data_IF_220643685840
#
_entry.id   IF_220643685840
#
_cell.length_a   1.000
_cell.length_b   1.000
_cell.length_c   1.000
_cell.angle_alpha   90.00
_cell.angle_beta   90.00
_cell.angle_gamma   90.00
#
_symmetry.space_group_name_H-M   'P 1'
#
loop_
_entity.id
_entity.type
_entity.pdbx_description
1 polymer ?
#
# COMPACT_ATOMS: atom_id res chain seq x y z
N UNK A 1 -14.08 -3.45 19.06
CA UNK A 1 -13.92 -3.50 17.58
C UNK A 1 -12.79 -2.78 17.55
N UNK A 2 -11.20 -3.82 17.07
CA UNK A 2 -10.48 -3.26 16.80
C UNK A 2 -10.78 -2.83 15.44
N UNK A 3 -10.48 -1.45 14.91
CA UNK A 3 -9.95 -0.83 13.57
C UNK A 3 -9.26 -1.47 12.60
N UNK A 4 -9.55 -2.41 11.71
CA UNK A 4 -8.91 -2.79 10.59
C UNK A 4 -8.10 -1.90 10.51
N UNK A 5 -6.39 -2.36 10.67
CA UNK A 5 -5.50 -1.55 10.08
C UNK A 5 -5.43 -1.74 8.57
N UNK A 6 -5.16 -0.66 8.29
CA UNK A 6 -4.80 -0.04 6.57
C UNK A 6 -3.80 -0.34 6.23
N UNK A 7 -2.65 -0.43 7.17
CA UNK A 7 -0.89 -0.57 6.79
C UNK A 7 -0.24 -1.11 7.94
N UNK A 8 0.39 -2.38 7.78
CA UNK A 8 1.33 -3.09 8.72
C UNK A 8 2.39 -3.39 8.49
N UNK A 9 3.30 -2.95 8.99
CA UNK A 9 5.16 -3.60 8.86
C UNK A 9 4.99 -4.95 8.93
N UNK A 10 5.76 -6.22 8.40
CA UNK A 10 5.71 -7.12 9.02
C UNK A 10 7.07 -7.80 9.10
N UNK A 11 8.13 -7.32 9.86
CA UNK A 11 9.22 -7.71 10.68
C UNK A 11 9.78 -9.28 10.81
N UNK A 12 8.59 -10.10 11.09
CA UNK A 12 8.51 -11.28 11.66
C UNK A 12 8.54 -11.96 10.04
N UNK A 13 7.58 -11.83 9.26
CA UNK A 13 7.45 -12.45 7.67
C UNK A 13 8.58 -12.15 7.39
N UNK A 14 9.19 -10.87 7.03
CA UNK A 14 10.96 -10.28 6.67
C UNK A 14 11.72 -11.13 6.71
N UNK A 15 12.15 -11.37 8.63
CA UNK A 15 12.70 -12.36 9.17
C UNK A 15 12.67 -13.36 8.13
N UNK A 16 11.80 -13.61 9.00
CA UNK A 16 11.04 -16.06 8.72
C UNK A 16 11.57 -16.30 6.88
N UNK A 17 11.13 -15.35 6.63
CA UNK A 17 11.26 -15.81 4.78
C UNK A 17 12.79 -15.65 4.07
N UNK A 18 13.75 -14.71 5.22
CA UNK A 18 14.79 -14.28 4.64
C UNK A 18 15.61 -15.11 4.36
N UNK A 19 15.82 -15.60 2.87
CA UNK A 19 16.58 -16.54 2.37
C UNK A 19 18.44 -16.77 2.77
N UNK A 20 18.76 -14.76 3.05
CA UNK A 20 19.98 -14.83 3.68
C UNK A 20 20.09 -14.42 4.99
N UNK A 21 18.91 -14.94 5.81
CA UNK A 21 19.12 -14.99 7.33
C UNK A 21 18.45 -13.45 7.87
N UNK A 22 18.71 -12.69 7.47
CA UNK A 22 18.58 -11.45 7.33
C UNK A 22 17.42 -10.08 7.39
N UNK A 23 16.96 -10.47 6.40
CA UNK A 23 15.58 -9.72 5.49
C UNK A 23 15.97 -9.80 4.14
N UNK A 24 14.32 -10.40 3.93
CA UNK A 24 13.48 -10.62 2.67
C UNK A 24 13.78 -9.04 1.71
N UNK A 25 13.52 -8.38 2.73
CA UNK A 25 13.37 -6.99 2.08
C UNK A 25 14.78 -6.36 1.68
N UNK A 26 15.42 -6.50 2.72
CA UNK A 26 16.82 -6.15 2.48
C UNK A 26 17.25 -7.00 1.15
N UNK A 27 17.11 -8.26 1.39
CA UNK A 27 17.21 -8.58 -0.49
C UNK A 27 17.01 -8.29 -1.65
N UNK A 28 15.25 -8.06 -1.52
CA UNK A 28 15.00 -7.03 -2.74
C UNK A 28 15.83 -6.16 -3.26
N UNK A 29 16.01 -4.95 -1.94
CA UNK A 29 16.87 -3.64 -2.06
C UNK A 29 17.65 -3.71 -2.72
N UNK A 30 18.39 -5.32 -2.73
CA UNK A 30 19.81 -5.19 -3.31
C UNK A 30 19.90 -5.99 -4.70
N UNK A 31 18.56 -6.08 -4.91
CA UNK A 31 18.23 -6.63 -6.51
C UNK A 31 18.71 -5.56 -7.56
N UNK A 32 19.22 -5.78 -8.93
CA UNK A 32 19.56 -5.10 -9.70
C UNK A 32 18.42 -4.00 -10.34
N UNK A 33 18.22 -2.81 -10.79
CA UNK A 33 16.90 -2.48 -10.92
C UNK A 33 16.17 -2.50 -10.16
N UNK A 34 15.96 -2.66 -8.60
CA UNK A 34 14.65 -2.43 -8.21
C UNK A 34 14.67 -1.11 -7.21
N UNK A 35 15.91 -0.33 -7.21
CA UNK A 35 16.20 0.82 -6.51
C UNK A 35 17.62 1.73 -6.85
N UNK A 36 17.65 2.76 -6.84
CA UNK A 36 18.41 4.18 -7.65
C UNK A 36 18.97 4.61 -6.22
N UNK A 37 19.88 4.92 -6.80
CA UNK A 37 21.04 5.57 -5.85
C UNK A 37 20.41 7.28 -5.50
N UNK A 38 19.48 8.33 -5.14
CA UNK A 38 19.31 8.94 -5.01
C UNK A 38 19.72 9.91 -3.17
N UNK A 39 19.76 11.40 -3.81
CA UNK A 39 20.05 12.12 -2.70
C UNK A 39 19.45 12.83 -1.72
N UNK A 40 17.98 12.80 -2.17
CA UNK A 40 16.65 13.28 -1.30
C UNK A 40 16.40 12.28 -0.79
N UNK A 41 15.71 12.59 0.44
CA UNK A 41 15.32 11.11 1.28
C UNK A 41 13.53 11.10 1.14
N UNK A 42 13.02 11.84 0.26
CA UNK A 42 11.48 11.52 -0.60
C UNK A 42 11.79 10.16 -1.56
N UNK A 43 12.90 10.65 -2.20
CA UNK A 43 13.06 9.70 -3.00
C UNK A 43 13.50 7.95 -3.01
N UNK A 44 14.22 8.20 -2.00
CA UNK A 44 15.11 7.48 -0.99
C UNK A 44 13.67 6.51 -0.54
N UNK A 45 12.36 7.16 0.20
CA UNK A 45 11.40 6.38 0.91
C UNK A 45 10.49 5.96 -0.06
N UNK A 46 10.27 6.92 -1.09
CA UNK A 46 9.31 6.60 -2.23
C UNK A 46 9.99 5.10 -3.24
N UNK A 47 11.20 4.74 -3.41
CA UNK A 47 11.63 3.86 -3.58
C UNK A 47 11.58 2.56 -2.67
N UNK A 48 12.19 3.12 -1.76
CA UNK A 48 11.93 2.12 -0.35
C UNK A 48 10.28 1.29 0.26
N UNK A 49 9.33 2.29 -0.30
CA UNK A 49 8.10 1.43 -0.21
C UNK A 49 7.39 0.80 -1.10
N UNK A 50 7.97 1.56 -2.68
CA UNK A 50 7.80 0.48 -3.72
C UNK A 50 8.31 -0.13 -3.55
N UNK A 51 9.60 -0.63 -3.30
CA UNK A 51 9.93 -2.51 -3.11
C UNK A 51 9.19 -3.04 -1.63
N UNK A 52 8.97 -2.44 -0.93
CA UNK A 52 8.26 -2.95 0.36
C UNK A 52 6.88 -3.48 0.19
N UNK A 53 5.95 -2.93 -0.98
CA UNK A 53 4.66 -3.20 -1.38
C UNK A 53 4.60 -4.40 -2.25
N UNK A 54 3.70 -5.29 -1.70
CA UNK A 54 3.08 -6.62 -2.10
C UNK A 54 3.05 -7.01 -3.89
N UNK A 55 2.92 -5.77 -4.96
CA UNK A 55 3.48 -5.61 -5.99
C UNK A 55 4.73 -6.25 -6.95
N UNK A 56 5.88 -5.64 -6.00
CA UNK A 56 7.40 -5.60 -6.14
C UNK A 56 7.24 -7.22 -5.11
N UNK A 57 7.27 -7.29 -4.06
CA UNK A 57 7.66 -8.25 -3.65
C UNK A 57 6.23 -9.21 -2.80
N UNK A 58 6.20 -10.16 -3.02
CA UNK A 58 4.96 -11.00 -2.19
C UNK A 58 5.50 -12.20 -1.88
N UNK A 59 4.59 -12.29 -0.39
CA UNK A 59 4.16 -10.97 0.61
C UNK A 59 4.85 -9.91 1.07
N UNK A 60 4.46 -8.58 0.84
CA UNK A 60 5.07 -7.36 1.11
C UNK A 60 5.98 -7.55 2.36
N UNK A 61 6.71 -6.64 2.28
CA UNK A 61 7.10 -5.85 3.60
C UNK A 61 6.21 -5.08 4.72
N UNK A 62 5.56 -3.92 3.71
CA UNK A 62 4.13 -3.70 4.11
C UNK A 62 3.03 -4.90 3.92
N UNK A 63 2.28 -4.88 4.77
CA UNK A 63 1.08 -5.67 4.46
C UNK A 63 -0.07 -4.44 4.53
N UNK A 64 -0.91 -4.73 3.12
CA UNK A 64 -2.00 -3.66 2.95
C UNK A 64 -3.28 -4.09 3.72
N UNK A 65 -4.53 -3.60 3.57
CA UNK A 65 -5.78 -3.81 4.00
C UNK A 65 -6.21 -4.17 2.76
N UNK A 66 -7.33 -5.62 2.73
CA UNK A 66 -7.32 -5.50 1.17
C UNK A 66 -8.63 -4.86 0.60
N UNK A 67 -8.91 -3.74 1.12
CA UNK A 67 -9.81 -2.80 0.25
C UNK A 67 -8.45 -1.84 -0.66
N UNK A 68 -7.31 -1.83 0.54
CA UNK A 68 -5.77 -1.39 -0.86
C UNK A 68 -5.46 -1.89 -2.19
N UNK A 69 -6.32 -1.10 -3.33
CA UNK A 69 -5.63 -1.80 -4.27
C UNK A 69 -4.52 -1.18 -4.87
N UNK A 70 -4.23 -0.18 -4.60
CA UNK A 70 -2.98 0.48 -5.41
C UNK A 70 -2.44 1.50 -4.05
N UNK A 71 -1.13 1.69 -4.02
CA UNK A 71 -0.30 2.66 -3.25
C UNK A 71 0.80 3.30 -4.28
N UNK A 72 0.79 4.70 -4.84
CA UNK A 72 2.08 5.26 -5.00
C UNK A 72 2.32 6.69 -4.66
N UNK A 73 3.28 7.21 -5.16
CA UNK A 73 3.83 8.44 -4.74
C UNK A 73 3.89 9.44 -5.96
N UNK A 74 3.22 10.81 -5.58
CA UNK A 74 3.85 11.97 -6.26
C UNK A 74 4.50 12.81 -5.48
N UNK A 75 4.67 13.15 -6.33
CA UNK A 75 5.93 14.23 -6.01
C UNK A 75 5.11 16.06 -6.54
N UNK A 76 5.01 16.85 -5.55
CA UNK A 76 4.70 18.08 -5.78
C UNK A 76 6.08 18.86 -5.82
N UNK A 77 5.88 20.38 -7.12
CA UNK A 77 6.57 20.79 -7.39
C UNK A 77 7.20 21.67 -6.76
N UNK A 78 6.85 22.04 -5.49
CA UNK A 78 7.24 22.90 -4.16
C UNK A 78 8.41 21.31 -3.45
N UNK A 79 8.46 20.53 -3.53
CA UNK A 79 9.23 19.40 -2.81
C UNK A 79 8.41 18.50 -2.20
N UNK A 80 7.26 18.25 -1.92
CA UNK A 80 5.93 17.45 -1.64
C UNK A 80 6.22 16.17 -1.83
N UNK A 81 6.11 15.36 -0.65
CA UNK A 81 5.43 13.63 -0.50
C UNK A 81 4.54 13.63 -0.55
N UNK A 82 3.98 12.76 -1.60
CA UNK A 82 2.21 12.95 -1.56
C UNK A 82 2.29 11.23 -1.75
N UNK A 83 2.14 10.58 -0.91
CA UNK A 83 1.53 9.15 -1.45
C UNK A 83 -0.23 9.32 -1.82
N UNK A 84 -0.59 8.54 -2.89
CA UNK A 84 -1.84 7.98 -3.73
C UNK A 84 -2.40 6.64 -2.95
N UNK A 85 -3.50 6.37 -2.52
CA UNK A 85 -3.62 5.18 -1.98
C UNK A 85 -4.98 5.10 -2.36
N UNK A 86 -5.36 3.74 -3.54
CA UNK A 86 -6.03 3.95 -4.52
C UNK A 86 -7.26 2.69 -3.49
N UNK A 87 -8.75 3.08 -2.81
CA UNK A 87 -9.40 2.25 -2.09
C UNK A 87 -10.85 1.17 -2.63
N UNK A 88 -11.13 0.26 -2.31
CA UNK A 88 -12.49 -0.20 -3.07
C UNK A 88 -13.63 0.46 -2.15
N UNK A 89 -14.91 0.87 -2.41
CA UNK A 89 -15.95 1.62 -1.99
C UNK A 89 -16.98 0.85 -2.61
N UNK A 90 -17.75 0.97 -1.22
CA UNK A 90 -19.43 0.13 -2.06
C UNK A 90 -20.23 1.19 -3.20
N UNK A 91 -20.71 0.57 -4.34
CA UNK A 91 -21.34 1.32 -5.05
C UNK A 91 -22.40 2.04 -4.67
N UNK A 92 -22.87 3.63 -4.66
CA UNK A 92 -23.79 4.68 -4.01
C UNK A 92 -25.29 4.02 -4.98
N UNK A 93 -25.87 3.63 -4.05
CA UNK A 93 -27.01 3.40 -4.83
C UNK A 93 -27.84 4.24 -5.80
N UNK A 94 -27.49 5.58 -5.63
CA UNK A 94 -27.81 6.57 -6.64
C UNK A 94 -26.76 6.41 -8.03
N UNK A 95 -26.07 5.79 -8.18
CA UNK A 95 -25.31 5.77 -9.62
C UNK A 95 -25.79 4.51 -10.18
N UNK A 96 -26.44 3.44 -9.64
CA UNK A 96 -27.50 2.40 -10.31
C UNK A 96 -27.89 2.48 -11.44
N UNK A 97 -27.46 1.89 -12.32
CA UNK A 97 -28.20 2.03 -13.53
C UNK A 97 -29.77 2.01 -13.72
N UNK A 98 -30.47 3.16 -14.08
CA UNK A 98 -32.09 2.36 -13.61
C UNK A 98 -32.66 0.95 -14.82
N UNK A 99 -32.99 0.36 -14.51
CA UNK A 99 -33.51 -0.88 -14.62
C UNK A 99 -32.43 -2.13 -14.94
N UNK A 100 -31.20 -1.70 -14.94
CA UNK A 100 -30.10 -2.89 -14.54
C UNK A 100 -29.56 -2.98 -13.77
N UNK A 101 -29.19 -3.99 -13.10
CA UNK A 101 -28.24 -4.18 -11.94
C UNK A 101 -26.86 -4.39 -12.45
N UNK A 102 -25.77 -3.79 -12.14
CA UNK A 102 -24.41 -4.00 -12.64
C UNK A 102 -23.49 -4.54 -12.14
N UNK A 103 -22.54 -5.12 -12.42
CA UNK A 103 -21.29 -5.85 -11.65
C UNK A 103 -20.47 -4.88 -10.50
N UNK A 104 -20.24 -5.21 -9.49
CA UNK A 104 -19.14 -4.17 -8.83
C UNK A 104 -18.12 -5.35 -8.09
N UNK A 105 -17.22 -4.65 -6.98
CA UNK A 105 -16.09 -5.34 -6.76
C UNK A 105 -16.23 -6.92 -6.46
N UNK A 106 -15.27 -7.38 -6.46
CA UNK A 106 -15.78 -9.30 -6.21
C UNK A 106 -15.02 -9.73 -4.73
N UNK A 107 -15.31 -10.04 -3.56
CA UNK A 107 -14.48 -10.57 -2.63
C UNK A 107 -13.89 -12.46 -2.95
N UNK A 108 -13.19 -12.00 -2.95
CA UNK A 108 -12.45 -13.57 -2.78
C UNK A 108 -11.55 -13.91 -1.96
N UNK A 109 -11.96 -15.00 -1.45
CA UNK A 109 -11.63 -16.01 0.22
C UNK A 109 -10.80 -16.52 -0.30
N UNK A 110 -9.22 -16.69 0.27
CA UNK A 110 -8.18 -17.96 -0.20
C UNK A 110 -7.25 -18.02 0.79
N UNK A 111 -6.81 -19.23 1.42
CA UNK A 111 -6.18 -19.23 2.18
C UNK A 111 -6.09 -18.64 3.16
N UNK A 112 -7.33 -17.98 3.92
CA UNK A 112 -7.64 -17.21 4.86
C UNK A 112 -7.52 -15.35 4.48
N UNK A 113 -6.70 -15.33 3.17
CA UNK A 113 -6.76 -13.99 2.35
C UNK A 113 -7.99 -13.47 2.19
N UNK A 114 -8.66 -12.04 2.22
CA UNK A 114 -9.35 -11.48 1.52
C UNK A 114 -8.90 -10.58 0.38
N UNK A 115 -9.20 -10.94 -0.56
CA UNK A 115 -8.77 -9.73 -1.69
C UNK A 115 -10.21 -9.30 -2.35
N UNK A 116 -10.13 -7.93 -3.12
CA UNK A 116 -11.53 -7.23 -4.21
C UNK A 116 -10.65 -7.32 -5.03
N UNK A 117 -11.34 -7.94 -6.27
CA UNK A 117 -11.61 -7.79 -7.72
C UNK A 117 -12.33 -7.63 -8.47
N UNK A 118 -11.61 -7.48 -9.66
CA UNK A 118 -13.08 -7.22 -11.07
C UNK A 118 -13.53 -8.07 -11.35
N UNK A 119 -15.03 -8.35 -11.43
CA UNK A 119 -15.20 -9.23 -12.52
C UNK A 119 -14.84 -9.61 -13.68
N UNK A 120 -14.36 -11.09 -13.35
CA UNK A 120 -14.68 -11.67 -15.19
C UNK A 120 -15.45 -11.53 -15.97
N UNK A 121 -16.61 -11.32 -15.68
CA UNK A 121 -17.87 -10.93 -16.53
C UNK A 121 -17.61 -9.87 -17.79
N UNK A 122 -17.83 -10.12 -18.46
CA UNK A 122 -18.00 -9.25 -19.80
C UNK A 122 -19.46 -8.83 -20.58
N UNK A 123 -20.22 -9.12 -19.82
CA UNK A 123 -21.96 -9.66 -20.68
C UNK A 123 -22.75 -8.72 -19.65
N UNK A 124 -22.23 -7.82 -18.98
CA UNK A 124 -22.98 -6.75 -18.31
C UNK A 124 -21.75 -5.77 -18.15
N UNK A 125 -22.66 -4.63 -17.80
CA UNK A 125 -22.09 -3.10 -16.86
C UNK A 125 -21.50 -3.06 -16.10
N UNK A 126 -20.30 -2.89 -16.02
CA UNK A 126 -19.53 -2.89 -14.55
C UNK A 126 -19.40 -1.73 -13.87
N UNK A 127 -19.25 -1.60 -12.71
CA UNK A 127 -19.21 -0.59 -11.77
C UNK A 127 -18.59 -0.47 -10.94
N UNK A 128 -16.98 -0.24 -11.15
CA UNK A 128 -15.92 -0.27 -9.66
C UNK A 128 -15.61 0.87 -9.23
N UNK A 129 -16.75 1.63 -8.31
CA UNK A 129 -16.23 2.53 -7.57
C UNK A 129 -15.09 2.70 -6.66
N UNK A 130 -14.33 3.55 -6.77
CA UNK A 130 -12.85 3.85 -5.98
C UNK A 130 -13.38 5.06 -4.89
N UNK A 131 -12.16 5.22 -3.79
CA UNK A 131 -11.88 6.24 -3.17
C UNK A 131 -10.64 6.22 -3.41
N UNK A 132 -10.11 7.74 -3.46
CA UNK A 132 -8.62 8.25 -3.76
C UNK A 132 -8.45 8.69 -2.25
N UNK A 133 -7.40 8.65 -1.77
CA UNK A 133 -6.78 9.25 -0.46
C UNK A 133 -5.64 9.94 -0.71
N UNK A 134 -5.10 10.72 -0.58
CA UNK A 134 -3.90 11.10 -0.72
C UNK A 134 -3.29 11.82 0.68
N UNK A 135 -2.13 11.22 0.37
CA UNK A 135 -1.68 11.83 2.20
C UNK A 135 -0.23 12.25 1.58
N UNK A 136 -0.01 13.51 2.47
CA UNK A 136 1.16 14.43 2.35
C UNK A 136 2.32 13.44 3.96
N UNK A 137 2.55 13.13 3.11
CA UNK A 137 4.60 12.73 4.27
C UNK A 137 5.38 13.71 4.65
N UNK A 138 5.21 14.43 5.53
CA UNK A 138 6.66 15.21 6.05
C UNK A 138 7.88 14.89 5.21
N UNK A 139 8.63 15.45 4.57
CA UNK A 139 10.11 15.14 4.22
C UNK A 139 10.80 15.09 5.05
N UNK A 140 10.83 15.92 6.39
CA UNK A 140 11.52 16.30 7.62
C UNK A 140 11.66 15.20 8.36
N UNK A 141 10.54 14.31 8.56
CA UNK A 141 10.86 12.87 9.36
C UNK A 141 11.05 12.03 8.65
N UNK A 142 11.45 12.10 7.49
CA UNK A 142 11.95 10.64 6.75
C UNK A 142 13.65 11.12 7.02
N UNK A 143 14.87 9.90 7.15
CA UNK A 143 15.87 9.71 7.58
C UNK A 143 16.52 9.97 5.72
N UNK A 144 17.88 10.69 6.49
CA UNK A 144 19.11 11.02 5.19
C UNK A 144 19.03 9.70 4.27
N UNK A 145 19.09 9.58 3.34
CA UNK A 145 19.53 8.59 2.66
C UNK A 145 20.83 7.74 2.73
N UNK A 146 20.76 6.64 3.13
CA UNK A 146 22.19 5.75 3.32
C UNK A 146 22.52 4.69 2.51
N UNK A 147 23.61 4.58 2.42
CA UNK A 147 24.38 3.26 1.39
C UNK A 147 25.43 2.35 1.52
N UNK A 148 25.68 1.38 1.26
CA UNK A 148 26.37 0.31 1.47
C UNK A 148 27.57 0.94 0.38
N UNK A 149 28.60 0.03 0.29
CA UNK A 149 29.85 -0.09 -0.36
C UNK A 149 29.29 -0.85 -2.08
N UNK A 150 28.97 -0.17 -2.84
CA UNK A 150 28.83 -0.96 -3.84
C UNK A 150 27.79 0.15 -4.77
N UNK A 151 26.41 0.81 -3.75
CA UNK A 151 24.97 1.91 -4.06
C UNK A 151 24.17 1.39 -3.60
N UNK A 152 23.92 -0.34 -2.84
CA UNK A 152 22.92 -0.54 -2.83
C UNK A 152 22.04 0.40 -1.24
N UNK A 153 21.12 0.51 -1.38
CA UNK A 153 20.69 1.30 0.12
C UNK A 153 21.17 -0.07 1.38
N UNK A 154 21.34 1.64 2.61
CA UNK A 154 21.20 0.63 4.15
C UNK A 154 19.90 -0.01 4.47
N UNK A 155 19.94 -1.25 4.85
CA UNK A 155 18.47 -1.60 4.94
C UNK A 155 18.40 -1.09 6.43
N UNK A 156 18.44 -0.75 7.55
CA UNK A 156 18.08 -0.16 8.42
C UNK A 156 17.76 1.77 8.16
N UNK A 157 17.94 2.49 7.39
CA UNK A 157 17.66 3.57 6.45
C UNK A 157 16.53 3.53 5.76
N UNK A 158 16.61 1.74 5.20
CA UNK A 158 15.10 1.45 3.71
C UNK A 158 14.03 1.76 4.75
N UNK A 159 13.82 0.93 6.28
CA UNK A 159 12.75 0.39 6.94
C UNK A 159 12.60 1.52 8.31
N UNK A 160 13.32 2.28 8.37
CA UNK A 160 13.01 3.82 9.21
C UNK A 160 12.46 4.85 7.91
N UNK A 161 12.38 4.90 6.89
CA UNK A 161 11.68 5.50 5.89
C UNK A 161 10.09 4.89 5.33
N UNK A 162 10.17 3.90 5.40
CA UNK A 162 9.08 2.71 5.21
C UNK A 162 8.21 2.89 6.65
N UNK A 163 9.04 3.15 7.78
CA UNK A 163 8.18 2.91 8.46
C UNK A 163 7.32 4.42 9.08
N UNK A 164 7.99 5.57 8.47
CA UNK A 164 7.81 6.97 8.38
C UNK A 164 6.11 6.70 7.74
N UNK A 165 6.69 6.33 6.52
CA UNK A 165 5.23 6.94 5.21
C UNK A 165 4.50 5.35 6.29
N UNK A 166 4.71 4.31 6.59
CA UNK A 166 3.39 3.95 6.83
C UNK A 166 2.36 4.16 8.01
N UNK A 167 3.82 5.01 8.77
CA UNK A 167 2.82 5.67 9.91
C UNK A 167 1.58 6.66 9.63
N UNK A 168 2.05 7.55 8.74
CA UNK A 168 1.43 8.60 7.99
C UNK A 168 0.33 8.19 7.41
N UNK A 169 0.46 6.80 6.50
CA UNK A 169 -0.66 5.95 5.40
C UNK A 169 -1.93 5.46 6.88
N UNK A 170 -1.24 5.48 7.53
CA UNK A 170 -2.15 4.38 8.68
C UNK A 170 -2.95 5.40 9.24
N UNK A 171 -2.33 6.36 10.02
CA UNK A 171 -2.97 7.78 10.89
C UNK A 171 -4.05 7.97 9.90
N UNK A 172 -4.10 8.47 9.08
CA UNK A 172 -5.09 8.78 7.96
C UNK A 172 -5.96 7.74 7.19
N UNK A 173 -5.37 6.25 6.60
CA UNK A 173 -6.16 5.77 5.59
C UNK A 173 -7.35 4.70 6.93
N UNK A 174 -6.92 4.74 7.85
CA UNK A 174 -7.05 3.89 8.94
C UNK A 174 -8.59 3.88 9.33
N UNK A 175 -9.17 5.50 9.29
CA UNK A 175 -10.24 5.87 9.78
C UNK A 175 -11.28 5.98 8.42
N UNK A 176 -10.93 6.05 7.36
CA UNK A 176 -11.25 6.12 6.13
C UNK A 176 -11.48 4.54 5.94
N UNK A 177 -11.08 3.58 6.23
CA UNK A 177 -11.45 2.31 5.99
C UNK A 177 -12.26 1.59 7.16
N UNK A 178 -12.38 2.27 8.47
CA UNK A 178 -13.11 2.42 9.13
C UNK A 178 -14.95 2.59 8.82
N UNK A 179 -15.00 3.71 8.50
CA UNK A 179 -15.68 4.19 7.57
C UNK A 179 -16.62 3.71 6.42
N UNK A 180 -15.97 2.77 5.35
CA UNK A 180 -16.01 2.51 4.15
C UNK A 180 -16.57 0.63 4.86
N UNK A 181 -16.09 0.02 5.98
CA UNK A 181 -16.69 -1.11 6.56
C UNK A 181 -18.23 -1.25 7.18
N UNK A 182 -19.12 -1.54 6.25
CA UNK A 182 -20.31 -1.77 7.15
C UNK A 182 -20.51 -2.00 8.30
N UNK A 183 -21.45 -1.24 8.96
CA UNK A 183 -21.89 -1.72 10.49
C UNK A 183 -22.54 -2.88 10.43
N UNK A 184 -21.52 -4.43 10.15
CA UNK A 184 -22.99 -5.86 10.70
C UNK A 184 -23.26 -5.53 11.67
N UNK A 185 -24.35 -4.79 11.66
CA UNK A 185 -25.65 -4.43 12.68
C UNK A 185 -26.99 -3.93 12.13
N UNK A 186 -27.28 -4.13 10.86
CA UNK A 186 -28.43 -3.68 10.59
C UNK A 186 -28.73 -4.12 9.16
N UNK A 187 -29.53 -5.29 9.08
CA UNK A 187 -30.02 -6.39 8.42
C UNK A 187 -30.53 -7.05 8.94
#
# INVERSE_FOLDING_TARGET
MMAAQAFRIDDGGDWSAASDGVSRFGAYLRQPGRFECVEDPASFATSAMTVALPSVMSPGYVLTHPRVQDVSALRGDMGELVFVVSLVSALPAALEPQGRRSLGWEQKRFAGQVSWLEPQRCDRVVLLPGLVVRVPVPVEALPEPRYLDGGAPELEAAKRAVRVVVAELERVVAPVLAALEPDRGAA
#
